data_IF_889519599106
#
_entry.id   IF_889519599106
#
_cell.length_a   1.000
_cell.length_b   1.000
_cell.length_c   1.000
_cell.angle_alpha   90.00
_cell.angle_beta   90.00
_cell.angle_gamma   90.00
#
_symmetry.space_group_name_H-M   'P 1'
#
loop_
_entity.id
_entity.type
_entity.pdbx_description
1 polymer ?
#
# COMPACT_ATOMS: atom_id res chain seq x y z
N UNK A 1 61.69 -11.15 17.91
CA UNK A 1 60.46 -9.75 17.73
C UNK A 1 59.58 -10.09 18.72
N UNK A 2 59.98 -9.17 19.56
CA UNK A 2 58.62 -9.44 20.73
C UNK A 2 57.28 -8.35 20.47
N UNK A 3 56.75 -8.18 19.85
CA UNK A 3 55.62 -7.63 20.06
C UNK A 3 54.79 -7.17 21.76
N UNK A 4 55.31 -5.83 21.99
CA UNK A 4 54.31 -5.62 23.14
C UNK A 4 53.25 -5.67 23.24
N UNK A 5 52.76 -6.33 24.80
CA UNK A 5 51.31 -6.22 25.18
C UNK A 5 50.50 -5.24 24.61
N UNK A 6 50.65 -4.11 24.42
CA UNK A 6 49.38 -2.83 24.23
C UNK A 6 49.38 -2.97 22.69
N UNK A 7 49.86 -3.63 22.04
CA UNK A 7 49.94 -3.74 20.70
C UNK A 7 49.11 -4.61 20.18
N UNK A 8 48.92 -5.98 20.93
CA UNK A 8 47.59 -6.63 20.75
C UNK A 8 46.48 -6.65 20.80
N UNK A 9 46.17 -5.93 22.12
CA UNK A 9 44.69 -5.31 22.47
C UNK A 9 44.68 -4.15 21.41
N UNK A 10 45.60 -3.62 20.88
CA UNK A 10 44.42 -2.63 19.70
C UNK A 10 44.29 -3.04 18.44
N UNK A 11 44.97 -4.13 18.34
CA UNK A 11 44.59 -5.13 17.32
C UNK A 11 43.27 -5.50 16.79
N UNK A 12 43.20 -6.74 18.40
CA UNK A 12 41.51 -7.03 18.53
C UNK A 12 40.27 -5.70 18.82
N UNK A 13 40.85 -4.72 19.36
CA UNK A 13 39.36 -4.00 19.31
C UNK A 13 39.02 -2.68 18.07
N UNK A 14 40.58 -2.98 17.30
CA UNK A 14 40.05 -2.59 15.73
C UNK A 14 39.28 -3.83 14.68
N UNK A 15 39.14 -4.96 14.81
CA UNK A 15 38.39 -5.91 14.40
C UNK A 15 37.48 -5.80 15.01
N UNK A 16 37.01 -6.04 16.02
CA UNK A 16 35.69 -5.79 16.65
C UNK A 16 34.82 -4.37 16.25
N UNK A 17 35.57 -3.23 16.15
CA UNK A 17 34.73 -2.07 15.43
C UNK A 17 34.62 -2.09 13.68
N UNK A 18 35.20 -3.03 13.10
CA UNK A 18 34.68 -3.33 11.70
C UNK A 18 33.50 -4.20 11.76
N UNK A 19 33.84 -5.42 12.40
CA UNK A 19 32.42 -6.31 12.96
C UNK A 19 31.17 -5.73 13.23
N UNK A 20 31.16 -4.00 13.71
CA UNK A 20 30.06 -3.26 14.19
C UNK A 20 29.58 -2.77 12.74
N UNK A 21 30.37 -2.72 11.79
CA UNK A 21 29.81 -1.55 10.50
C UNK A 21 29.50 -2.30 9.44
N UNK A 22 28.70 -3.93 9.79
CA UNK A 22 28.50 -4.99 8.49
C UNK A 22 26.33 -4.56 8.82
N UNK A 23 26.13 -3.76 9.49
CA UNK A 23 24.73 -3.28 10.00
C UNK A 23 23.98 -2.47 8.86
N UNK A 24 24.74 -1.54 8.74
CA UNK A 24 24.78 -0.57 7.57
C UNK A 24 24.24 -1.15 6.33
N UNK A 25 22.98 -1.46 6.48
CA UNK A 25 21.74 -1.41 5.25
C UNK A 25 21.21 0.06 4.68
N UNK A 26 22.07 0.32 3.90
CA UNK A 26 21.97 1.48 3.13
C UNK A 26 20.62 1.95 2.24
N UNK A 27 19.81 0.49 2.13
CA UNK A 27 19.14 0.17 1.41
C UNK A 27 18.24 -0.92 1.72
N UNK A 28 16.91 -0.66 2.48
CA UNK A 28 15.75 -1.43 2.75
C UNK A 28 15.91 -3.21 1.69
N UNK A 29 15.53 -3.98 1.79
CA UNK A 29 15.48 -5.55 1.39
C UNK A 29 14.30 -5.88 0.34
N UNK A 30 14.19 -5.66 -0.88
CA UNK A 30 13.21 -5.90 -1.90
C UNK A 30 12.60 -7.15 -1.49
N UNK A 31 11.36 -6.68 -1.23
CA UNK A 31 11.15 -8.42 -1.16
C UNK A 31 9.73 -9.25 -2.53
N UNK A 32 10.19 -9.55 -2.60
CA UNK A 32 8.78 -10.38 -3.66
C UNK A 32 7.82 -11.22 -3.23
N UNK A 33 7.48 -11.49 -2.36
CA UNK A 33 6.41 -11.75 -1.39
C UNK A 33 5.05 -10.56 -1.22
N UNK A 34 5.74 -9.19 -0.84
CA UNK A 34 5.12 -7.92 -0.98
C UNK A 34 4.55 -8.04 -2.75
N UNK A 35 5.37 -8.35 -3.50
CA UNK A 35 5.43 -7.85 -5.14
C UNK A 35 4.23 -9.17 -5.10
N UNK A 36 4.16 -9.94 -5.34
CA UNK A 36 3.48 -11.40 -5.32
C UNK A 36 1.87 -11.10 -4.54
N UNK A 37 1.95 -10.55 -3.59
CA UNK A 37 0.59 -10.01 -2.93
C UNK A 37 0.14 -8.91 -3.52
N UNK A 38 0.88 -7.81 -3.53
CA UNK A 38 0.30 -6.89 -4.56
C UNK A 38 -0.48 -7.45 -5.65
N UNK A 39 0.39 -8.31 -6.48
CA UNK A 39 -0.15 -8.48 -7.81
C UNK A 39 -1.62 -9.42 -7.78
N UNK A 40 -1.39 -10.29 -6.92
CA UNK A 40 -2.86 -10.77 -6.61
C UNK A 40 -4.11 -10.06 -6.07
N UNK A 41 -3.61 -9.52 -5.20
CA UNK A 41 -4.85 -8.26 -5.04
C UNK A 41 -4.85 -7.07 -6.14
N UNK A 42 -4.14 -6.83 -7.06
CA UNK A 42 -4.63 -6.63 -8.13
C UNK A 42 -5.70 -7.10 -9.33
N UNK A 43 -5.63 -8.52 -9.11
CA UNK A 43 -5.54 -9.44 -10.35
C UNK A 43 -7.24 -9.34 -9.70
N UNK A 44 -7.40 -9.79 -8.34
CA UNK A 44 -8.51 -10.01 -8.07
C UNK A 44 -9.85 -9.00 -7.65
N UNK A 45 -8.86 -8.05 -7.56
CA UNK A 45 -9.93 -6.48 -7.74
C UNK A 45 -10.35 -5.86 -9.24
N UNK A 46 -9.12 -6.25 -10.06
CA UNK A 46 -9.84 -6.09 -11.53
C UNK A 46 -11.05 -6.62 -11.73
N UNK A 47 -10.93 -8.39 -11.50
CA UNK A 47 -11.94 -9.43 -11.80
C UNK A 47 -13.50 -8.96 -10.86
N UNK A 48 -13.09 -8.56 -9.70
CA UNK A 48 -14.04 -7.84 -8.90
C UNK A 48 -15.24 -6.84 -9.71
N UNK A 49 -14.35 -5.88 -10.18
CA UNK A 49 -14.65 -4.68 -10.40
C UNK A 49 -15.61 -5.65 -12.03
N UNK A 50 -15.09 -5.83 -13.12
CA UNK A 50 -15.58 -6.59 -14.23
C UNK A 50 -16.99 -7.02 -13.73
N UNK A 51 -16.96 -7.93 -12.36
CA UNK A 51 -17.87 -8.78 -12.03
C UNK A 51 -19.36 -7.61 -12.07
N UNK A 52 -18.76 -6.62 -11.35
CA UNK A 52 -19.88 -5.55 -10.85
C UNK A 52 -20.32 -4.85 -11.99
N UNK A 53 -19.79 -4.78 -13.10
CA UNK A 53 -20.43 -3.86 -14.04
C UNK A 53 -20.96 -4.97 -14.86
N UNK A 54 -20.82 -6.22 -15.39
CA UNK A 54 -20.92 -6.82 -16.28
C UNK A 54 -22.31 -7.61 -15.97
N UNK A 55 -22.94 -7.36 -14.63
CA UNK A 55 -24.36 -8.43 -14.30
C UNK A 55 -25.06 -7.21 -14.03
N UNK A 56 -25.46 -6.79 -15.06
CA UNK A 56 -26.60 -5.36 -14.91
C UNK A 56 -28.36 -5.90 -14.31
N UNK A 57 -28.35 -6.98 -13.01
CA UNK A 57 -29.59 -6.73 -12.63
C UNK A 57 -29.56 -6.25 -11.30
N UNK A 58 -30.57 -6.04 -10.99
CA UNK A 58 -30.56 -4.95 -9.56
C UNK A 58 -29.83 -5.61 -8.43
N UNK A 59 -30.32 -7.30 -8.43
CA UNK A 59 -29.12 -8.40 -7.45
C UNK A 59 -28.27 -8.22 -7.39
N UNK A 60 -27.56 -8.22 -8.82
CA UNK A 60 -26.10 -8.25 -9.05
C UNK A 60 -24.90 -7.47 -8.64
N UNK A 61 -24.34 -7.12 -8.23
CA UNK A 61 -23.52 -5.99 -7.09
C UNK A 61 -24.09 -5.30 -6.65
N UNK A 62 -24.68 -5.76 -5.67
CA UNK A 62 -25.04 -5.02 -4.15
C UNK A 62 -23.96 -5.27 -3.01
N UNK A 63 -23.92 -4.19 -2.52
CA UNK A 63 -22.77 -4.43 -1.30
C UNK A 63 -23.40 -5.06 -0.67
N UNK A 64 -24.75 -5.45 -0.48
CA UNK A 64 -25.42 -6.56 1.06
C UNK A 64 -25.36 -7.58 0.45
N UNK A 65 -24.82 -8.18 -0.94
CA UNK A 65 -24.88 -9.36 -1.00
C UNK A 65 -23.56 -9.99 -0.38
N UNK A 66 -23.55 -11.57 0.07
CA UNK A 66 -22.55 -12.06 0.64
C UNK A 66 -21.58 -12.38 -0.07
N UNK A 67 -21.30 -12.15 -1.24
CA UNK A 67 -19.90 -12.84 -2.34
C UNK A 67 -19.26 -10.82 -2.21
N UNK A 68 -20.20 -10.04 -2.32
CA UNK A 68 -19.61 -8.96 -2.53
C UNK A 68 -18.79 -8.20 -0.86
N UNK A 69 -19.79 -8.13 -0.03
CA UNK A 69 -19.29 -8.25 1.60
C UNK A 69 -18.05 -9.16 1.80
N UNK A 70 -17.65 -10.17 1.69
CA UNK A 70 -16.41 -11.21 1.20
C UNK A 70 -15.34 -11.07 0.81
N UNK A 71 -15.76 -10.76 -0.17
CA UNK A 71 -14.39 -9.84 -1.34
C UNK A 71 -13.81 -8.74 -0.09
N UNK A 72 -14.65 -7.53 0.06
CA UNK A 72 -14.22 -6.56 0.56
C UNK A 72 -13.55 -7.00 1.94
N UNK A 73 -13.94 -7.85 2.42
CA UNK A 73 -13.35 -7.98 3.73
C UNK A 73 -12.14 -8.93 3.51
N UNK A 74 -12.17 -10.03 2.88
CA UNK A 74 -10.85 -10.74 1.92
C UNK A 74 -9.49 -10.14 1.96
N UNK A 75 -10.07 -8.74 1.19
CA UNK A 75 -9.16 -8.03 0.27
C UNK A 75 -8.39 -7.31 1.15
N UNK A 76 -9.27 -6.74 2.48
CA UNK A 76 -8.81 -5.55 3.64
C UNK A 76 -8.02 -6.87 4.61
N UNK A 77 -7.97 -7.72 4.65
CA UNK A 77 -7.50 -8.63 5.22
C UNK A 77 -5.85 -8.89 4.68
N UNK A 78 -6.07 -8.73 3.72
CA UNK A 78 -4.74 -9.39 2.84
C UNK A 78 -3.85 -8.40 2.35
N UNK A 79 -4.43 -7.18 2.32
CA UNK A 79 -3.87 -5.75 1.97
C UNK A 79 -2.89 -5.74 3.95
N UNK A 80 -3.96 -5.90 4.75
CA UNK A 80 -3.42 -5.51 6.02
C UNK A 80 -2.43 -6.54 6.12
N UNK A 81 -2.52 -7.91 5.89
CA UNK A 81 -1.08 -8.60 6.15
C UNK A 81 0.07 -8.21 5.59
N UNK A 82 -0.33 -7.47 4.10
CA UNK A 82 0.94 -7.10 3.80
C UNK A 82 1.67 -5.31 4.36
N UNK A 83 1.16 -4.91 4.83
CA UNK A 83 1.43 -3.91 5.69
C UNK A 83 2.17 -4.29 7.14
N UNK A 84 1.68 -5.04 7.48
CA UNK A 84 2.34 -5.73 8.56
C UNK A 84 3.69 -7.10 8.01
N UNK A 85 3.41 -7.60 7.57
CA UNK A 85 5.16 -7.53 6.53
C UNK A 85 6.04 -6.63 6.31
N UNK A 86 5.52 -5.44 5.80
CA UNK A 86 6.45 -4.43 5.66
C UNK A 86 6.68 -3.85 6.55
N UNK A 87 6.18 -3.29 7.50
CA UNK A 87 6.84 -3.08 8.65
C UNK A 87 7.39 -3.89 9.72
N UNK A 88 6.98 -5.14 9.73
CA UNK A 88 8.13 -6.38 10.12
C UNK A 88 9.40 -6.07 9.42
N UNK A 89 10.04 -5.75 8.42
CA UNK A 89 11.12 -6.55 7.30
C UNK A 89 11.96 -4.91 7.88
N UNK A 90 10.77 -3.38 7.91
CA UNK A 90 11.71 -2.54 8.07
C UNK A 90 11.48 -1.34 8.88
N UNK A 91 11.23 -2.21 10.44
CA UNK A 91 10.88 -1.44 11.87
C UNK A 91 11.37 0.19 12.33
N UNK A 92 12.53 0.60 11.37
CA UNK A 92 13.03 1.74 11.71
C UNK A 92 13.02 2.59 10.55
N UNK A 93 12.72 2.52 9.21
CA UNK A 93 12.83 3.21 8.58
C UNK A 93 11.87 3.99 8.27
N UNK A 94 11.81 5.32 8.40
CA UNK A 94 10.87 6.23 8.01
C UNK A 94 10.96 6.58 6.69
N UNK A 95 9.89 6.94 5.91
CA UNK A 95 10.00 7.51 4.78
C UNK A 95 10.49 8.82 4.80
N UNK A 96 11.68 9.15 4.65
CA UNK A 96 11.99 10.84 5.07
C UNK A 96 12.78 11.19 3.92
N UNK A 97 13.19 10.80 3.09
CA UNK A 97 13.95 11.34 2.08
C UNK A 97 14.22 10.87 0.23
N UNK A 98 13.17 9.89 -0.15
CA UNK A 98 13.13 9.94 -1.21
C UNK A 98 11.69 11.06 -2.13
N UNK A 99 12.36 11.80 -3.08
CA UNK A 99 11.94 12.76 -3.80
C UNK A 99 10.53 11.92 -4.45
N UNK A 100 10.78 10.74 -4.98
CA UNK A 100 9.70 10.25 -5.42
C UNK A 100 8.56 9.36 -4.59
N UNK A 101 8.89 9.11 -3.36
CA UNK A 101 7.93 8.42 -2.38
C UNK A 101 7.03 9.81 -2.29
N UNK A 102 7.66 11.23 -2.11
CA UNK A 102 6.75 12.56 -1.49
C UNK A 102 5.59 12.50 -2.70
N UNK A 103 6.49 12.64 -3.99
CA UNK A 103 5.75 13.33 -4.96
C UNK A 103 4.71 11.10 -5.66
N UNK A 104 4.98 10.38 -5.34
CA UNK A 104 4.47 9.04 -5.32
C UNK A 104 3.09 9.18 -4.67
N UNK A 105 3.37 9.38 -2.90
CA UNK A 105 2.19 9.57 -1.83
C UNK A 105 1.20 11.10 -1.88
N UNK A 106 2.04 11.98 -2.18
CA UNK A 106 1.20 13.40 -3.01
C UNK A 106 0.34 12.90 -4.07
N UNK A 107 0.85 12.12 -5.21
CA UNK A 107 0.29 11.82 -6.44
C UNK A 107 -1.10 10.79 -5.79
N UNK A 108 -0.67 9.89 -5.15
CA UNK A 108 -1.52 9.02 -4.50
C UNK A 108 -2.71 9.73 -4.10
N UNK A 109 -2.76 10.71 -2.32
CA UNK A 109 -3.49 11.57 -1.94
C UNK A 109 -4.25 12.55 -2.75
N UNK A 110 -3.66 13.31 -3.94
CA UNK A 110 -4.05 14.16 -4.88
C UNK A 110 -5.36 13.14 -5.80
N UNK A 111 -4.61 11.84 -6.51
CA UNK A 111 -5.56 11.11 -7.00
C UNK A 111 -7.14 10.43 -6.10
N UNK A 112 -6.66 10.51 -5.16
CA UNK A 112 -7.69 10.18 -4.30
C UNK A 112 -8.80 10.97 -4.06
N UNK A 113 -8.01 12.40 -3.30
CA UNK A 113 -8.56 13.73 -3.76
C UNK A 113 -9.48 14.06 -5.29
N UNK A 114 -9.02 13.91 -5.88
CA UNK A 114 -9.31 14.02 -7.36
C UNK A 114 -10.54 13.48 -7.63
N UNK A 115 -10.58 12.09 -7.29
CA UNK A 115 -11.75 10.51 -7.90
C UNK A 115 -12.52 11.29 -7.03
N UNK A 116 -12.38 11.70 -5.50
CA UNK A 116 -13.75 12.45 -4.85
C UNK A 116 -14.15 12.83 -5.20
N UNK A 117 -13.34 14.26 -5.81
CA UNK A 117 -13.91 15.17 -6.27
C UNK A 117 -15.10 15.22 -7.32
N UNK A 118 -14.50 14.67 -8.08
CA UNK A 118 -15.75 14.03 -9.17
C UNK A 118 -16.54 12.68 -8.99
N UNK A 119 -16.36 12.02 -7.83
CA UNK A 119 -17.59 11.44 -7.61
C UNK A 119 -18.16 12.18 -6.76
N UNK A 120 -17.96 13.50 -5.80
CA UNK A 120 -18.98 14.27 -4.97
C UNK A 120 -19.74 15.26 -6.26
N UNK A 121 -19.34 15.29 -7.07
CA UNK A 121 -20.16 16.15 -8.42
C UNK A 121 -20.86 15.13 -9.14
N UNK A 122 -20.64 14.03 -9.07
CA UNK A 122 -21.06 12.90 -9.72
C UNK A 122 -22.31 12.37 -8.86
N UNK A 123 -22.25 12.33 -7.68
CA UNK A 123 -23.33 12.27 -6.75
C UNK A 123 -24.15 13.29 -6.44
N UNK A 124 -23.75 14.55 -6.15
CA UNK A 124 -24.05 15.41 -5.50
C UNK A 124 -24.24 15.66 -3.98
N UNK A 125 -23.10 15.09 -3.46
CA UNK A 125 -23.25 14.62 -2.12
C UNK A 125 -21.83 14.70 -1.58
N UNK A 126 -21.26 15.03 -0.49
CA UNK A 126 -19.97 14.77 -0.07
C UNK A 126 -19.97 13.34 0.00
N UNK A 127 -19.08 12.74 -0.42
CA UNK A 127 -18.45 11.30 -0.01
C UNK A 127 -17.72 11.12 1.10
N UNK A 128 -17.62 10.26 2.58
CA UNK A 128 -17.13 10.15 3.60
C UNK A 128 -15.39 10.52 3.25
N UNK A 129 -14.78 11.21 4.42
CA UNK A 129 -13.17 11.17 4.09
C UNK A 129 -12.90 9.41 3.88
N UNK A 130 -12.20 9.67 2.48
CA UNK A 130 -11.23 8.47 2.24
C UNK A 130 -10.42 8.30 3.40
N UNK A 131 -10.71 7.07 4.39
CA UNK A 131 -10.04 6.95 5.99
C UNK A 131 -8.87 7.81 6.41
N UNK A 132 -8.84 8.25 7.41
CA UNK A 132 -7.50 8.45 8.12
C UNK A 132 -6.92 7.43 8.19
N UNK A 133 -5.97 6.85 6.84
CA UNK A 133 -4.89 6.23 7.13
C UNK A 133 -3.53 6.80 8.30
N UNK A 134 -3.12 6.04 9.06
CA UNK A 134 -1.92 6.75 9.70
C UNK A 134 -0.56 6.27 9.02
N UNK A 135 -0.68 7.45 8.15
CA UNK A 135 0.77 7.53 7.14
C UNK A 135 1.84 8.34 7.63
N UNK A 136 1.71 8.83 8.86
CA UNK A 136 2.94 9.23 9.80
C UNK A 136 4.29 8.55 10.19
N UNK A 137 4.06 7.41 9.92
CA UNK A 137 4.65 5.93 10.38
C UNK A 137 5.27 4.69 9.44
N UNK A 138 6.76 4.24 9.39
CA UNK A 138 6.79 2.98 8.83
C UNK A 138 7.54 3.49 7.70
N UNK A 139 8.01 2.42 6.65
CA UNK A 139 8.83 2.74 5.64
C UNK A 139 7.98 3.36 4.21
N UNK A 140 8.60 3.27 3.39
CA UNK A 140 7.71 3.89 2.05
C UNK A 140 6.77 2.91 1.55
N UNK A 141 7.52 1.74 1.34
CA UNK A 141 6.37 0.37 1.10
C UNK A 141 5.37 0.31 2.08
N UNK A 142 5.53 0.43 3.55
CA UNK A 142 4.00 0.54 4.75
C UNK A 142 3.50 1.30 4.19
N UNK A 143 3.70 2.58 3.72
CA UNK A 143 3.02 4.08 3.75
C UNK A 143 2.24 3.84 2.33
N UNK A 144 2.47 3.38 1.40
CA UNK A 144 2.28 3.45 -0.09
C UNK A 144 0.98 1.76 0.22
N UNK A 145 1.59 0.93 0.85
CA UNK A 145 0.15 -0.06 1.03
C UNK A 145 -0.88 0.04 2.31
N UNK A 146 -0.48 1.17 3.12
CA UNK A 146 -1.63 1.57 3.82
C UNK A 146 -2.52 2.33 3.13
N UNK A 147 -2.20 3.14 2.14
CA UNK A 147 -2.81 4.32 1.18
C UNK A 147 -3.60 3.49 0.15
N UNK A 148 -2.85 2.60 -0.21
CA UNK A 148 -3.63 1.50 -1.08
C UNK A 148 -4.87 0.72 0.00
N UNK A 149 -4.49 0.19 0.69
CA UNK A 149 -5.68 -0.88 1.70
C UNK A 149 -6.63 0.76 1.67
N UNK A 150 -6.71 1.96 2.53
CA UNK A 150 -7.09 3.04 2.38
C UNK A 150 -8.21 3.23 1.75
N UNK A 151 -7.45 3.13 0.40
CA UNK A 151 -8.28 3.38 -0.88
C UNK A 151 -9.47 2.22 -1.25
N UNK A 152 -8.66 0.82 -0.97
CA UNK A 152 -9.97 -0.51 -0.95
C UNK A 152 -10.86 -0.17 -0.02
N UNK A 153 -10.64 0.17 1.22
CA UNK A 153 -11.76 0.54 2.19
C UNK A 153 -12.46 1.71 1.81
N UNK A 154 -12.45 2.60 1.33
CA UNK A 154 -12.84 3.58 0.63
C UNK A 154 -14.07 3.34 -0.51
N UNK A 155 -13.42 2.50 -1.22
CA UNK A 155 -14.51 1.55 -2.55
C UNK A 155 -15.61 0.93 -1.65
N UNK A 156 -15.32 0.18 -0.66
CA UNK A 156 -16.04 -0.05 0.23
C UNK A 156 -17.45 0.63 0.86
N UNK A 157 -16.66 1.60 1.63
CA UNK A 157 -17.93 2.64 1.83
C UNK A 157 -18.54 3.10 0.93
N UNK A 158 -17.92 3.46 -0.46
CA UNK A 158 -18.93 4.06 -1.48
C UNK A 158 -19.70 3.20 -1.74
N UNK A 159 -18.92 1.84 -2.29
CA UNK A 159 -20.38 0.64 -2.46
C UNK A 159 -21.09 0.20 -1.50
N UNK A 160 -21.17 0.55 -0.56
CA UNK A 160 -22.24 0.60 0.77
C UNK A 160 -22.95 1.77 0.69
N UNK A 161 -22.88 2.71 0.15
CA UNK A 161 -23.31 4.03 0.41
C UNK A 161 -24.43 4.07 -0.97
N UNK A 162 -23.95 4.06 -2.05
CA UNK A 162 -24.62 3.71 -3.07
C UNK A 162 -25.24 2.39 -3.31
N UNK A 163 -25.50 1.64 -2.54
CA UNK A 163 -25.90 0.25 -2.58
C UNK A 163 -25.00 -0.72 -3.62
N UNK A 164 -24.88 -0.03 -4.68
CA UNK A 164 -24.11 -0.59 -6.06
C UNK A 164 -23.38 -0.31 -6.95
N UNK A 165 -22.30 -0.75 -7.16
CA UNK A 165 -21.43 0.47 -7.97
C UNK A 165 -21.79 0.65 -9.30
N UNK A 166 -22.29 1.62 -9.95
CA UNK A 166 -22.66 1.94 -11.65
C UNK A 166 -21.37 1.87 -12.27
N UNK A 167 -22.19 1.97 -13.46
CA UNK A 167 -20.28 1.98 -14.85
C UNK A 167 -19.83 3.14 -14.19
N UNK A 168 -20.05 4.47 -14.53
CA UNK A 168 -18.87 5.11 -14.06
C UNK A 168 -18.49 5.30 -13.30
N UNK A 169 -18.79 5.21 -11.65
CA UNK A 169 -18.14 4.73 -10.35
C UNK A 169 -17.39 4.31 -10.46
N UNK A 170 -17.78 2.85 -11.16
CA UNK A 170 -16.67 1.48 -11.11
C UNK A 170 -15.47 1.51 -11.92
N UNK A 171 -15.78 2.56 -13.08
CA UNK A 171 -14.46 3.10 -13.53
C UNK A 171 -13.73 3.79 -12.83
N UNK A 172 -14.17 5.09 -12.55
CA UNK A 172 -13.12 6.04 -12.03
C UNK A 172 -12.16 5.08 -10.11
N UNK A 173 -12.65 4.06 -9.76
CA UNK A 173 -12.63 3.26 -8.81
C UNK A 173 -11.29 2.26 -9.67
N UNK A 174 -11.69 1.22 -10.34
CA UNK A 174 -10.32 1.15 -11.26
C UNK A 174 -9.53 1.81 -11.47
N UNK A 175 -9.25 2.84 -11.99
CA UNK A 175 -8.07 3.67 -12.48
C UNK A 175 -7.65 4.09 -10.59
N UNK A 176 -8.47 4.68 -10.12
CA UNK A 176 -7.72 4.44 -8.84
C UNK A 176 -7.18 3.48 -7.93
N UNK A 177 -7.24 2.42 -8.09
CA UNK A 177 -7.01 1.04 -8.02
C UNK A 177 -5.59 0.71 -8.75
N UNK A 178 -5.43 0.99 -10.19
CA UNK A 178 -4.85 0.84 -11.33
C UNK A 178 -3.35 1.76 -10.28
N UNK A 179 -3.16 2.86 -10.07
CA UNK A 179 -2.70 4.13 -9.83
C UNK A 179 -1.94 3.54 -8.26
N UNK A 180 -2.98 3.22 -7.61
CA UNK A 180 -2.55 2.93 -5.99
C UNK A 180 -1.80 1.30 -6.03
N UNK A 181 -1.88 0.20 -6.89
CA UNK A 181 -1.20 -0.99 -7.11
C UNK A 181 0.19 0.10 -8.35
N UNK A 182 -0.12 0.09 -8.82
CA UNK A 182 1.31 0.57 -9.24
C UNK A 182 2.34 1.33 -8.42
N UNK A 183 2.03 2.35 -7.87
CA UNK A 183 2.57 3.02 -7.03
C UNK A 183 3.37 2.43 -5.94
N UNK A 184 2.32 1.24 -5.07
CA UNK A 184 3.00 0.19 -4.50
C UNK A 184 3.67 -0.87 -4.76
N UNK A 185 3.92 -1.01 -6.14
CA UNK A 185 4.88 -1.88 -7.20
C UNK A 185 6.49 -1.25 -7.13
N UNK A 186 6.28 0.02 -7.41
CA UNK A 186 7.26 1.03 -7.70
C UNK A 186 8.15 1.37 -6.50
N UNK A 187 7.43 1.87 -5.53
CA UNK A 187 7.85 1.56 -4.35
C UNK A 187 8.43 0.45 -3.58
N UNK A 188 8.28 -0.80 -3.77
CA UNK A 188 8.75 -1.98 -3.33
C UNK A 188 10.07 -2.57 -4.38
N UNK A 189 9.68 -1.78 -5.95
CA UNK A 189 10.96 -2.22 -6.90
C UNK A 189 12.02 -1.12 -6.51
N UNK A 190 11.93 -0.35 -5.94
CA UNK A 190 13.22 0.49 -6.00
C UNK A 190 13.84 0.14 -5.03
N UNK A 191 13.61 -1.17 -4.47
CA UNK A 191 14.94 -1.37 -3.65
C UNK A 191 15.69 -2.43 -4.34
N UNK A 192 15.34 -2.82 -5.09
CA UNK A 192 15.99 -3.86 -5.86
C UNK A 192 17.28 -3.10 -6.42
#
# INVERSE_FOLDING_TARGET
MFYSLPQRALAVLFILFLSACSGLRLVPAYNPDIVDGINAYHTEMLEFISTMETKRTPISGSYKSEPVTTFYAASDAALGNLVVQAEALEPNDDCASSRVTNLGLGLVTAEVDAVRTELDEALGRDTPALTDADLSTGSCTAIVLKALRANHNSMADLHRLEGKLVKPTSTLLRDLMNDSVRIALTAENAKR
#
